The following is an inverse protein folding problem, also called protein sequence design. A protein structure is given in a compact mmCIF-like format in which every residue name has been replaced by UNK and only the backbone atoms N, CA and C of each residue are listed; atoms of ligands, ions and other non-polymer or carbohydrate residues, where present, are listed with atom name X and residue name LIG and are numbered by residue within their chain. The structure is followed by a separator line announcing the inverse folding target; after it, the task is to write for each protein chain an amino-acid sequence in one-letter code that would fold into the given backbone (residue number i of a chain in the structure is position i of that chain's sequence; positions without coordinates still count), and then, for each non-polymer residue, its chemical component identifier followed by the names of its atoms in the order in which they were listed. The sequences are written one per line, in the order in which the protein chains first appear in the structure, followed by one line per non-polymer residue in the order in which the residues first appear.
data_IF_600602650210
#
_entry.id   IF_600602650210
#
_cell.length_a   1.000
_cell.length_b   1.000
_cell.length_c   1.000
_cell.angle_alpha   90.00
_cell.angle_beta   90.00
_cell.angle_gamma   90.00
#
_symmetry.space_group_name_H-M   'P 1'
#
loop_
_entity.id
_entity.type
_entity.pdbx_description
1 polymer ?
#
# COMPACT_ATOMS: atom_id res chain seq x y z
N UNK A 1 38.77 17.95 -16.18
CA UNK A 1 38.53 16.70 -16.26
C UNK A 1 37.51 16.52 -14.83
N UNK A 2 37.80 16.19 -13.35
CA UNK A 2 36.92 15.89 -12.72
C UNK A 2 35.22 16.61 -12.34
N UNK A 3 35.20 17.83 -12.63
CA UNK A 3 33.60 18.81 -13.34
C UNK A 3 32.95 17.94 -14.36
N UNK A 4 33.50 17.69 -15.81
CA UNK A 4 32.68 16.68 -16.91
C UNK A 4 32.33 15.61 -15.99
N UNK A 5 33.35 14.80 -15.23
CA UNK A 5 33.23 13.45 -15.39
C UNK A 5 31.52 13.89 -13.84
N UNK A 6 31.89 14.63 -12.56
CA UNK A 6 30.61 14.92 -12.03
C UNK A 6 29.14 14.93 -12.80
N UNK A 7 29.19 16.16 -13.65
CA UNK A 7 28.45 16.31 -14.48
C UNK A 7 27.96 15.47 -15.08
N UNK A 8 28.35 14.67 -16.22
CA UNK A 8 27.94 13.56 -16.95
C UNK A 8 27.22 12.29 -16.06
N UNK A 9 27.81 12.57 -14.98
CA UNK A 9 27.16 11.15 -13.84
C UNK A 9 25.80 11.84 -13.35
N UNK A 10 25.94 12.99 -12.91
CA UNK A 10 24.60 13.26 -12.50
C UNK A 10 23.92 14.02 -13.87
N UNK A 11 23.72 13.90 -14.90
CA UNK A 11 23.10 13.77 -16.06
C UNK A 11 22.71 12.74 -16.37
N UNK A 12 23.68 11.27 -15.92
CA UNK A 12 23.54 10.13 -16.26
C UNK A 12 21.81 9.36 -15.43
N UNK A 13 22.52 9.93 -13.85
CA UNK A 13 21.45 9.42 -12.85
C UNK A 13 20.12 10.37 -13.28
N UNK A 14 19.77 11.08 -13.70
CA UNK A 14 18.42 12.48 -13.66
C UNK A 14 17.81 11.51 -14.64
N UNK A 15 19.14 11.16 -16.34
CA UNK A 15 17.99 10.69 -17.54
C UNK A 15 17.58 9.10 -16.93
N UNK A 16 18.08 8.54 -15.98
CA UNK A 16 17.42 6.70 -15.33
C UNK A 16 16.11 7.27 -14.45
N UNK A 17 16.79 8.54 -13.92
CA UNK A 17 15.47 8.64 -12.98
C UNK A 17 14.38 8.99 -14.05
N UNK A 18 13.87 9.98 -14.76
CA UNK A 18 13.10 10.32 -15.89
C UNK A 18 12.47 9.05 -16.56
N UNK A 19 13.59 8.07 -16.78
CA UNK A 19 12.84 6.97 -18.08
C UNK A 19 12.22 6.02 -16.85
N UNK A 20 12.71 6.25 -15.58
CA UNK A 20 12.33 4.97 -14.51
C UNK A 20 10.76 5.55 -14.29
N UNK A 21 10.65 7.14 -13.95
CA UNK A 21 9.34 7.74 -13.78
C UNK A 21 8.20 7.43 -15.04
N UNK A 22 9.01 7.62 -15.90
CA UNK A 22 7.87 7.56 -17.68
C UNK A 22 7.17 5.62 -16.97
N UNK A 23 8.40 5.14 -16.89
CA UNK A 23 7.88 3.41 -16.66
C UNK A 23 6.87 3.06 -15.74
N UNK A 24 7.18 3.84 -14.36
CA UNK A 24 5.95 4.25 -13.31
C UNK A 24 4.81 4.45 -13.70
N UNK A 25 4.32 5.77 -14.13
CA UNK A 25 3.48 6.53 -14.91
C UNK A 25 2.39 5.40 -16.00
N UNK A 26 3.77 4.52 -16.82
CA UNK A 26 2.98 3.44 -17.80
C UNK A 26 2.42 2.36 -16.60
N UNK A 27 3.14 2.03 -15.66
CA UNK A 27 2.69 0.96 -14.81
C UNK A 27 1.30 1.34 -14.12
N UNK A 28 1.18 2.34 -13.81
CA UNK A 28 0.05 2.70 -13.44
C UNK A 28 -1.12 2.65 -13.90
N UNK A 29 -1.27 2.64 -15.34
CA UNK A 29 -2.01 2.57 -16.35
C UNK A 29 -2.71 1.09 -16.25
N UNK A 30 -1.94 -0.01 -16.38
CA UNK A 30 -2.41 -1.18 -16.40
C UNK A 30 -3.39 -1.62 -15.58
N UNK A 31 -4.47 -2.55 -16.28
CA UNK A 31 -5.74 -3.03 -15.63
C UNK A 31 -5.07 -3.73 -14.35
N UNK A 32 -5.95 -3.43 -13.59
CA UNK A 32 -5.79 -4.58 -12.28
C UNK A 32 -6.62 -5.99 -12.68
N UNK A 33 -6.47 -7.24 -12.68
CA UNK A 33 -7.19 -7.71 -12.90
C UNK A 33 -7.71 -8.88 -11.77
N UNK A 34 -8.69 -9.53 -11.77
CA UNK A 34 -9.17 -10.43 -10.77
C UNK A 34 -9.91 -9.47 -9.16
N UNK A 35 -10.01 -8.43 -9.76
CA UNK A 35 -10.96 -7.60 -8.88
C UNK A 35 -12.01 -8.71 -7.91
N UNK A 36 -12.96 -9.20 -9.24
CA UNK A 36 -13.91 -9.97 -8.50
C UNK A 36 -13.72 -11.34 -7.79
N UNK A 37 -12.55 -11.50 -7.41
CA UNK A 37 -11.84 -12.87 -6.67
C UNK A 37 -12.01 -12.29 -4.78
N UNK A 38 -12.89 -13.51 -4.38
CA UNK A 38 -12.63 -13.41 -3.21
C UNK A 38 -11.14 -13.30 -2.39
N UNK A 39 -10.95 -12.68 -0.71
CA UNK A 39 -10.00 -13.19 -0.09
C UNK A 39 -10.54 -13.47 1.31
N UNK A 40 -9.59 -13.95 1.93
CA UNK A 40 -10.05 -14.31 3.54
C UNK A 40 -10.09 -13.07 4.50
N UNK A 41 -9.52 -11.88 3.66
CA UNK A 41 -9.27 -10.33 4.52
C UNK A 41 -9.00 -9.33 3.87
N UNK A 42 -9.56 -8.10 4.11
CA UNK A 42 -9.26 -6.88 3.36
C UNK A 42 -8.57 -5.90 3.81
N UNK A 43 -7.23 -5.37 3.29
CA UNK A 43 -6.62 -4.52 4.46
C UNK A 43 -6.95 -3.29 4.14
N UNK A 44 -6.55 -2.02 4.20
CA UNK A 44 -7.03 -0.62 3.97
C UNK A 44 -5.99 0.09 4.89
N UNK A 45 -5.12 0.79 3.72
CA UNK A 45 -4.34 1.66 4.33
C UNK A 45 -4.76 3.17 4.37
N UNK A 46 -4.81 4.32 5.41
CA UNK A 46 -5.41 4.97 5.88
C UNK A 46 -4.91 6.42 5.19
N UNK A 47 -4.95 7.72 5.47
CA UNK A 47 -4.06 8.62 4.80
C UNK A 47 -4.55 9.42 3.54
N UNK A 48 -6.09 8.38 2.88
CA UNK A 48 -6.68 8.89 1.51
C UNK A 48 -7.58 8.61 1.60
N UNK A 49 -8.32 10.07 0.40
CA UNK A 49 -9.80 10.12 0.42
C UNK A 49 -10.30 8.82 0.02
N UNK A 50 -11.63 8.88 0.08
CA UNK A 50 -12.55 6.82 -0.16
C UNK A 50 -12.07 6.07 -0.14
N UNK A 51 -10.81 5.62 0.73
CA UNK A 51 -10.59 4.36 0.59
C UNK A 51 -11.07 3.60 1.71
N UNK A 52 -11.50 4.41 2.94
CA UNK A 52 -11.74 3.50 3.80
C UNK A 52 -13.61 3.05 3.61
N UNK A 53 -14.21 3.93 2.73
CA UNK A 53 -15.72 3.92 2.20
C UNK A 53 -15.45 2.61 1.41
N UNK A 54 -14.87 2.36 0.02
CA UNK A 54 -14.27 1.54 -0.65
C UNK A 54 -14.39 0.10 -0.08
N UNK A 55 -13.24 -0.04 0.95
CA UNK A 55 -12.99 -1.17 1.93
C UNK A 55 -13.98 -1.46 2.77
N UNK A 56 -15.00 -0.85 3.00
CA UNK A 56 -16.38 -1.29 3.86
C UNK A 56 -17.10 -1.58 3.25
N UNK A 57 -17.67 -1.13 1.49
CA UNK A 57 -18.32 -1.36 0.54
C UNK A 57 -17.75 -2.66 0.03
N UNK A 58 -16.36 -3.25 0.14
CA UNK A 58 -15.99 -4.31 -0.23
C UNK A 58 -16.03 -5.48 0.58
N UNK A 59 -16.33 -5.05 1.88
CA UNK A 59 -16.43 -6.21 3.13
C UNK A 59 -18.16 -6.96 3.24
N UNK A 60 -18.99 -5.48 2.94
CA UNK A 60 -20.19 -5.28 2.37
C UNK A 60 -21.22 -6.54 1.49
N UNK A 61 -19.80 -5.98 0.27
CA UNK A 61 -20.16 -6.88 -0.71
C UNK A 61 -19.42 -8.62 -0.50
N UNK A 62 -19.09 -9.10 0.54
CA UNK A 62 -18.30 -10.35 0.80
C UNK A 62 -17.13 -10.66 0.05
N UNK A 63 -15.89 -9.70 -0.49
CA UNK A 63 -14.59 -9.69 -1.24
C UNK A 63 -14.20 -10.09 0.02
N UNK A 64 -14.32 -10.29 1.04
CA UNK A 64 -13.19 -10.53 2.36
C UNK A 64 -14.44 -10.71 3.65
N UNK A 65 -14.06 -11.60 4.48
CA UNK A 65 -14.53 -11.90 6.05
C UNK A 65 -14.45 -10.75 6.73
N UNK A 66 -13.24 -9.84 7.13
CA UNK A 66 -12.85 -9.08 7.74
C UNK A 66 -12.25 -8.04 7.34
N UNK A 67 -12.02 -7.08 7.77
CA UNK A 67 -11.38 -5.78 7.72
C UNK A 67 -10.70 -5.27 8.89
N UNK A 68 -9.10 -5.28 7.92
CA UNK A 68 -8.39 -4.86 8.95
C UNK A 68 -8.25 -3.10 8.07
N UNK A 69 -8.01 -2.37 9.49
CA UNK A 69 -7.77 -0.66 8.94
C UNK A 69 -6.62 -0.11 9.52
N UNK A 70 -5.37 -0.04 8.69
CA UNK A 70 -4.00 0.29 9.28
C UNK A 70 -3.53 1.49 8.65
N UNK A 71 -2.94 1.97 9.77
CA UNK A 71 -2.80 3.35 9.89
C UNK A 71 -3.34 4.39 10.77
N UNK A 72 -4.29 3.79 11.12
CA UNK A 72 -4.81 4.72 11.94
C UNK A 72 -4.46 5.98 13.15
N UNK A 73 -4.74 6.93 13.36
CA UNK A 73 -4.43 7.58 14.23
C UNK A 73 -4.68 7.46 15.67
N UNK A 74 -3.69 7.20 16.44
CA UNK A 74 -3.84 7.20 17.79
C UNK A 74 -4.54 7.81 18.50
N UNK A 75 -5.19 9.30 18.60
CA UNK A 75 -6.14 10.04 18.52
C UNK A 75 -7.26 9.72 18.33
N UNK A 76 -7.47 8.64 17.43
CA UNK A 76 -9.08 8.75 16.63
C UNK A 76 -9.39 7.54 17.30
N UNK A 77 -10.56 7.59 18.19
CA UNK A 77 -11.12 6.60 19.32
C UNK A 77 -12.26 5.48 18.30
N UNK A 78 -12.52 4.13 18.90
CA UNK A 78 -12.98 2.84 17.96
C UNK A 78 -14.27 3.50 17.26
N UNK A 79 -14.95 3.98 18.20
CA UNK A 79 -16.42 4.95 18.05
C UNK A 79 -16.36 5.84 17.27
N UNK A 80 -15.11 6.96 17.07
CA UNK A 80 -15.10 7.86 15.91
C UNK A 80 -14.81 7.19 14.58
N UNK A 81 -13.86 6.14 14.60
CA UNK A 81 -13.66 5.80 13.81
C UNK A 81 -15.01 4.47 12.92
N UNK A 82 -15.71 4.15 13.24
CA UNK A 82 -17.12 3.60 13.46
C UNK A 82 -18.05 4.39 12.39
N UNK A 83 -18.10 5.52 13.73
CA UNK A 83 -18.97 6.28 12.69
C UNK A 83 -18.69 7.22 11.39
N UNK A 84 -17.49 7.07 11.48
CA UNK A 84 -16.61 7.49 9.68
C UNK A 84 -17.06 6.26 9.14
N UNK A 85 -17.02 5.20 9.34
CA UNK A 85 -17.34 4.33 8.58
C UNK A 85 -18.70 4.30 8.11
N UNK A 86 -19.60 4.28 8.99
CA UNK A 86 -20.94 4.43 8.37
C UNK A 86 -21.70 2.80 8.36
N UNK A 87 -20.66 1.97 8.72
CA UNK A 87 -21.14 0.41 8.93
C UNK A 87 -21.93 0.42 9.45
N UNK A 88 -22.67 -0.94 9.70
CA UNK A 88 -23.28 -1.34 10.81
C UNK A 88 -22.51 -1.89 12.14
N UNK A 89 -23.68 -2.10 13.00
CA UNK A 89 -22.67 -1.88 14.51
C UNK A 89 -22.38 -3.32 14.83
N UNK A 90 -23.12 -4.41 14.20
CA UNK A 90 -22.93 -6.00 13.93
C UNK A 90 -21.57 -6.45 12.76
N UNK A 91 -21.46 -5.40 11.88
CA UNK A 91 -20.98 -5.84 10.97
C UNK A 91 -19.07 -4.98 11.76
N UNK A 92 -19.18 -3.89 12.17
CA UNK A 92 -18.07 -3.29 13.03
C UNK A 92 -17.54 -4.23 13.76
N UNK A 93 -18.52 -4.76 14.98
CA UNK A 93 -18.03 -5.58 15.58
C UNK A 93 -17.60 -6.99 15.41
N UNK A 94 -18.03 -7.76 14.38
CA UNK A 94 -17.45 -9.10 14.36
C UNK A 94 -16.22 -8.98 13.47
N UNK A 95 -16.09 -8.35 12.53
CA UNK A 95 -15.35 -8.09 11.16
C UNK A 95 -14.12 -6.94 11.00
N UNK A 96 -14.93 -5.35 11.65
CA UNK A 96 -13.31 -4.33 11.42
C UNK A 96 -12.75 -4.50 12.60
N UNK A 97 -11.48 -4.91 12.67
CA UNK A 97 -10.36 -4.40 13.24
C UNK A 97 -9.19 -3.06 12.90
N UNK A 98 -8.84 -2.62 13.52
CA UNK A 98 -7.48 -1.64 13.47
C UNK A 98 -6.78 -1.63 14.08
N UNK A 99 -5.51 -1.08 13.77
CA UNK A 99 -4.40 -0.91 13.91
C UNK A 99 -3.91 0.94 13.85
N UNK A 100 -3.05 0.93 15.07
CA UNK A 100 -2.50 2.78 15.24
C UNK A 100 -1.35 2.88 15.78
N UNK A 101 -0.59 1.91 15.04
CA UNK A 101 1.35 1.92 15.39
C UNK A 101 2.08 2.17 14.09
N UNK A 102 1.27 2.25 13.07
CA UNK A 102 2.08 2.34 12.00
C UNK A 102 1.98 3.90 11.35
N UNK A 103 2.89 4.83 11.28
CA UNK A 103 3.36 6.10 10.96
C UNK A 103 3.55 6.09 9.25
N UNK A 104 4.51 5.17 8.46
CA UNK A 104 4.58 5.07 7.83
C UNK A 104 4.36 3.45 6.61
N UNK A 105 4.55 3.40 5.63
CA UNK A 105 3.79 2.03 4.71
C UNK A 105 4.78 0.80 5.60
N UNK A 106 5.95 1.22 5.79
CA UNK A 106 7.01 0.02 6.46
C UNK A 106 6.17 -0.19 7.62
N UNK A 107 5.45 0.57 8.70
CA UNK A 107 5.21 -0.09 9.34
C UNK A 107 3.31 0.07 9.17
N UNK A 108 2.61 0.08 8.12
CA UNK A 108 1.70 -0.51 8.09
C UNK A 108 1.84 -1.52 7.30
N UNK A 109 3.19 -2.70 6.82
CA UNK A 109 3.37 -3.94 6.54
C UNK A 109 3.75 -4.62 7.58
N UNK A 110 4.35 -4.14 8.56
CA UNK A 110 4.53 -4.83 9.95
C UNK A 110 3.49 -4.96 10.79
N UNK A 111 2.23 -4.10 10.97
CA UNK A 111 1.20 -3.97 11.48
C UNK A 111 0.60 -4.75 10.88
N UNK A 112 0.13 -4.69 9.54
CA UNK A 112 -0.81 -5.84 9.19
C UNK A 112 -0.22 -7.25 8.83
N UNK A 113 0.76 -7.69 9.13
CA UNK A 113 1.27 -9.04 9.04
C UNK A 113 1.15 -9.51 10.14
N UNK A 114 1.09 -8.69 11.42
CA UNK A 114 1.21 -8.92 13.07
C UNK A 114 -0.38 -9.84 13.10
N UNK A 115 -1.08 -8.96 12.34
CA UNK A 115 -2.97 -9.30 12.22
C UNK A 115 -3.01 -10.02 11.60
N UNK A 116 -2.08 -10.31 10.38
CA UNK A 116 -2.73 -11.23 9.61
C UNK A 116 -2.33 -12.70 10.22
N UNK A 117 -1.08 -12.91 10.85
CA UNK A 117 -0.44 -14.14 11.26
C UNK A 117 -1.37 -14.37 12.36
N UNK A 118 -2.14 -13.64 13.33
CA UNK A 118 -2.67 -13.71 14.57
C UNK A 118 -4.20 -14.52 13.91
N UNK A 119 -4.50 -13.71 12.85
CA UNK A 119 -5.96 -14.35 12.11
C UNK A 119 -5.69 -15.30 11.24
N UNK A 120 -4.47 -15.55 10.82
CA UNK A 120 -4.61 -17.17 10.28
C UNK A 120 -5.14 -16.90 8.24
N UNK A 121 -4.82 -15.66 8.08
CA UNK A 121 -5.09 -15.31 6.66
C UNK A 121 -4.32 -15.85 5.78
N UNK A 122 -4.51 -16.05 4.49
CA UNK A 122 -3.57 -16.61 3.84
C UNK A 122 -3.96 -15.95 2.16
N UNK A 123 -4.69 -15.15 1.98
CA UNK A 123 -4.73 -14.27 1.30
C UNK A 123 -5.84 -12.91 1.49
N UNK A 124 -5.20 -11.77 0.81
CA UNK A 124 -5.49 -10.52 1.35
C UNK A 124 -6.11 -9.88 0.31
N UNK A 125 -6.85 -8.68 -0.13
CA UNK A 125 -6.83 -7.64 -0.81
C UNK A 125 -6.35 -6.36 -0.45
N UNK A 126 -5.49 -5.69 -0.72
CA UNK A 126 -4.81 -4.45 -0.04
C UNK A 126 -5.97 -3.49 -1.12
N UNK A 127 -6.21 -2.52 0.07
CA UNK A 127 -7.05 -1.02 -0.59
C UNK A 127 -5.84 -0.09 -0.17
N UNK A 128 -5.17 0.53 -1.43
CA UNK A 128 -5.23 1.87 -1.26
C UNK A 128 -5.12 2.66 -2.33
N UNK A 129 -4.51 4.05 -2.86
CA UNK A 129 -4.66 4.75 -3.43
C UNK A 129 -3.79 4.37 -4.73
N UNK A 130 -3.69 4.57 -5.85
CA UNK A 130 -3.31 4.09 -7.20
C UNK A 130 -2.08 4.35 -7.16
N UNK A 131 -1.17 5.53 -7.32
CA UNK A 131 0.15 5.67 -6.83
C UNK A 131 0.80 5.24 -6.12
N UNK A 132 -0.12 4.90 -4.48
CA UNK A 132 0.37 4.36 -3.50
C UNK A 132 0.69 2.66 -3.70
N UNK A 133 0.04 2.17 -4.43
CA UNK A 133 -0.02 0.69 -4.92
C UNK A 133 1.12 -0.23 -4.64
N UNK A 134 2.43 0.65 -5.93
CA UNK A 134 3.44 -0.10 -6.19
C UNK A 134 4.37 -0.12 -4.75
N UNK A 135 4.20 0.79 -3.96
CA UNK A 135 5.40 1.11 -2.98
C UNK A 135 4.77 0.34 -1.64
N UNK A 136 3.47 0.14 -1.55
CA UNK A 136 2.67 -0.76 -0.50
C UNK A 136 3.19 -2.12 -0.66
N UNK A 137 2.71 -2.50 -2.38
CA UNK A 137 3.28 -3.80 -2.71
C UNK A 137 4.65 -4.67 -2.37
N UNK A 138 5.63 -3.20 -2.86
CA UNK A 138 7.07 -3.94 -2.34
C UNK A 138 7.05 -4.28 -0.58
N UNK A 139 7.07 -3.17 0.29
CA UNK A 139 6.91 -3.56 1.84
C UNK A 139 5.70 -5.05 2.01
N UNK A 140 4.66 -4.80 1.43
CA UNK A 140 3.62 -6.34 1.92
C UNK A 140 4.35 -7.13 1.37
N UNK A 141 4.95 -7.50 0.59
CA UNK A 141 5.24 -8.83 -0.13
C UNK A 141 6.45 -9.47 0.27
N UNK A 142 7.13 -8.32 0.54
CA UNK A 142 8.37 -8.47 1.54
C UNK A 142 8.51 -9.51 3.07
N UNK A 143 7.30 -8.87 3.62
CA UNK A 143 6.92 -8.78 4.99
C UNK A 143 6.42 -10.47 5.04
N UNK A 144 5.57 -10.37 3.82
CA UNK A 144 4.21 -11.32 3.99
C UNK A 144 4.52 -12.57 2.27
N UNK A 145 5.61 -13.03 2.42
CA UNK A 145 5.90 -13.59 0.82
C UNK A 145 4.59 -14.94 0.60
N UNK A 146 3.84 -15.56 1.57
CA UNK A 146 3.31 -16.59 1.69
C UNK A 146 1.87 -16.23 1.33
N UNK A 147 1.71 -14.72 1.09
CA UNK A 147 0.41 -14.45 1.52
C UNK A 147 0.00 -14.14 -0.34
N UNK A 148 -1.19 -14.91 -0.53
CA UNK A 148 -1.78 -13.95 -1.66
C UNK A 148 -2.67 -12.89 -1.56
N UNK A 149 -2.02 -12.30 -2.78
CA UNK A 149 -2.40 -10.30 -2.59
C UNK A 149 -3.44 -10.29 -3.71
N UNK A 150 -4.57 -9.72 -3.48
CA UNK A 150 -5.17 -9.04 -4.42
C UNK A 150 -5.13 -7.61 -4.43
N UNK A 151 -4.37 -6.89 -5.64
CA UNK A 151 -4.72 -5.13 -5.47
C UNK A 151 -5.61 -4.67 -5.97
N UNK A 152 -6.10 -3.81 -5.07
CA UNK A 152 -7.39 -2.81 -5.41
C UNK A 152 -7.36 -1.30 -5.13
N UNK A 153 -6.65 -0.78 -6.29
CA UNK A 153 -6.37 0.52 -6.15
C UNK A 153 -7.89 1.51 -6.00
N UNK A 154 -7.62 2.23 -5.16
CA UNK A 154 -8.76 3.53 -5.65
C UNK A 154 -8.47 4.86 -5.88
N UNK A 155 -9.05 5.77 -6.88
CA UNK A 155 -8.98 6.27 -7.12
C UNK A 155 -8.47 6.58 -8.60
N UNK A 156 -8.44 5.64 -9.83
CA UNK A 156 -8.55 5.62 -10.86
C UNK A 156 -8.46 6.68 -11.61
N UNK A 157 -9.38 7.42 -11.48
CA UNK A 157 -9.99 8.23 -12.35
C UNK A 157 -9.60 9.59 -11.68
N UNK A 158 -8.97 9.76 -10.67
CA UNK A 158 -8.21 10.58 -9.69
C UNK A 158 -6.54 10.66 -10.48
N UNK A 159 -6.62 10.14 -10.88
CA UNK A 159 -4.90 10.11 -11.54
C UNK A 159 -5.10 10.97 -12.31
N UNK A 160 -5.60 11.12 -13.82
CA UNK A 160 -5.97 12.81 -14.10
C UNK A 160 -5.86 13.62 -13.48
N UNK A 161 -6.26 14.01 -12.36
CA UNK A 161 -6.34 14.85 -11.85
C UNK A 161 -5.30 15.08 -10.51
N UNK A 162 -4.31 14.18 -10.39
CA UNK A 162 -2.92 14.55 -9.63
C UNK A 162 -1.78 15.13 -10.28
N UNK A 163 -1.07 15.84 -9.69
CA UNK A 163 -0.20 16.49 -10.14
C UNK A 163 1.39 15.72 -10.55
N UNK A 164 1.79 15.80 -11.20
CA UNK A 164 2.77 15.23 -11.62
C UNK A 164 4.01 14.90 -10.49
N UNK A 165 4.06 16.22 -10.05
CA UNK A 165 4.75 16.96 -8.64
C UNK A 165 4.38 15.71 -7.73
N UNK A 166 3.06 15.42 -7.15
CA UNK A 166 2.67 14.33 -5.97
C UNK A 166 2.57 12.85 -6.75
N UNK A 167 2.94 12.75 -7.76
CA UNK A 167 3.90 10.95 -8.69
C UNK A 167 4.71 11.62 -8.71
N UNK A 168 5.65 12.10 -9.50
CA UNK A 168 7.32 12.25 -8.91
C UNK A 168 7.15 11.82 -7.01
N UNK A 169 6.90 12.39 -6.54
CA UNK A 169 7.35 12.17 -4.60
C UNK A 169 6.95 10.30 -4.92
N UNK A 170 5.70 9.53 -5.07
CA UNK A 170 5.21 8.73 -4.78
C UNK A 170 5.95 7.58 -5.43
N UNK A 171 6.78 7.80 -6.99
CA UNK A 171 7.72 7.23 -7.02
C UNK A 171 8.92 7.37 -6.65
N UNK A 172 9.59 8.48 -6.16
CA UNK A 172 10.99 8.57 -5.34
C UNK A 172 10.92 7.97 -4.01
N UNK A 173 8.99 7.74 -3.45
CA UNK A 173 9.41 7.06 -2.50
C UNK A 173 9.54 5.07 -2.60
N UNK A 174 8.86 4.79 -4.29
CA UNK A 174 8.74 4.03 -4.57
C UNK A 174 10.54 2.93 -4.35
N UNK A 175 10.93 4.15 -5.47
CA UNK A 175 12.57 3.60 -5.90
C UNK A 175 13.06 3.54 -4.30
N UNK A 176 12.84 4.15 -3.39
CA UNK A 176 13.55 3.64 -2.19
C UNK A 176 12.89 3.07 -1.08
N UNK A 177 11.71 2.78 -1.59
CA UNK A 177 11.28 1.23 -0.70
C UNK A 177 12.29 -0.15 -1.29
N UNK A 178 12.22 0.33 -3.18
CA UNK A 178 12.77 -1.03 -3.50
C UNK A 178 14.00 -1.37 -2.79
N UNK A 179 14.99 -0.20 -3.20
CA UNK A 179 16.17 0.07 -2.44
C UNK A 179 16.31 -0.56 -1.19
N UNK A 180 15.33 -0.22 -0.17
CA UNK A 180 15.75 -0.43 0.67
C UNK A 180 15.40 -2.12 1.02
N UNK A 181 14.33 -2.36 0.69
CA UNK A 181 13.80 -3.77 0.76
C UNK A 181 15.11 -4.84 -0.09
N UNK A 182 15.66 -4.24 -1.16
CA UNK A 182 16.67 -5.34 -1.46
C UNK A 182 18.10 -5.34 -0.91
N UNK A 183 18.66 -4.08 0.08
CA UNK A 183 19.44 -4.28 0.90
C UNK A 183 19.17 -4.75 2.18
N UNK A 184 18.04 -4.86 2.63
CA UNK A 184 17.86 -5.36 4.37
C UNK A 184 17.97 -6.94 3.44
N UNK A 185 17.58 -7.52 2.47
CA UNK A 185 17.02 -8.66 1.93
C UNK A 185 18.30 -9.28 1.98
N UNK A 186 19.46 -8.80 1.53
CA UNK A 186 20.67 -9.12 1.29
C UNK A 186 21.60 -9.15 2.76
N UNK A 187 21.23 -8.63 3.52
CA UNK A 187 21.40 -8.49 4.92
C UNK A 187 21.30 -9.64 5.53
N UNK A 188 19.62 -9.65 5.34
CA UNK A 188 19.24 -10.75 6.10
C UNK A 188 20.04 -12.26 5.64
N UNK A 189 20.14 -12.43 4.24
CA UNK A 189 20.64 -13.33 3.70
C UNK A 189 21.85 -13.96 3.72
N UNK A 190 22.60 -13.00 4.55
CA UNK A 190 24.02 -13.18 4.89
C UNK A 190 24.35 -13.47 6.22
N UNK A 191 23.31 -13.63 6.71
CA UNK A 191 23.75 -13.60 8.65
C UNK A 191 23.29 -15.78 8.72
N UNK A 192 24.37 -15.80 9.23
CA UNK A 192 24.37 -17.53 9.31
C UNK A 192 23.16 -17.84 10.37
#
# INVERSE_FOLDING_TARGET
MKIRIIFTILFSLALLWLGGYFWFLNELSVNYPNIEQKTDAIVVLTGGPNRLKVAVQLLEDDYGEKLYISGVDEKVTRDELLNLLGSSKELADCCIESGNQATDTLGNAIETMAWVTKNKIKSLRVVTSLAHMPRAMVEFKRFMPEIIFIEHPVGILQLKNMSYFRLSQEYSKYIISLFRARILDKIYSDIP
#
